data_IF_043626510412
#
_entry.id   IF_043626510412
#
_cell.length_a   1.000
_cell.length_b   1.000
_cell.length_c   1.000
_cell.angle_alpha   90.00
_cell.angle_beta   90.00
_cell.angle_gamma   90.00
#
_symmetry.space_group_name_H-M   'P 1'
#
loop_
_entity.id
_entity.type
_entity.pdbx_description
1 polymer ?
#
# COMPACT_ATOMS: atom_id res chain seq x y z
N UNK A 1 15.68 21.29 3.08
CA UNK A 1 14.46 20.60 3.72
C UNK A 1 14.59 19.96 2.44
N UNK A 2 14.44 18.35 2.88
CA UNK A 2 14.47 17.02 1.48
C UNK A 2 12.80 17.62 1.39
N UNK A 3 11.87 17.28 -0.05
CA UNK A 3 10.90 17.43 -0.78
C UNK A 3 10.98 16.27 -0.44
N UNK A 4 9.55 15.67 0.52
CA UNK A 4 8.78 14.28 0.67
C UNK A 4 7.66 14.35 -0.36
N UNK A 5 7.38 12.91 -1.22
CA UNK A 5 6.59 12.82 -1.94
C UNK A 5 6.03 11.33 -1.81
N UNK A 6 4.44 11.06 -1.32
CA UNK A 6 3.69 9.99 -1.55
C UNK A 6 2.95 9.57 -2.45
N UNK A 7 2.35 8.79 -2.68
CA UNK A 7 1.20 8.33 -4.08
C UNK A 7 0.08 7.98 -2.96
N UNK A 8 -1.17 8.22 -3.00
CA UNK A 8 -1.99 8.17 -1.88
C UNK A 8 -3.17 7.60 -3.45
N UNK A 9 -3.51 6.35 -2.90
CA UNK A 9 -4.83 5.34 -3.89
C UNK A 9 -5.60 5.17 -3.06
N UNK A 10 -6.50 5.34 -3.21
CA UNK A 10 -8.23 5.35 -2.51
C UNK A 10 -8.70 3.90 -3.66
N UNK A 11 -9.31 3.17 -2.83
CA UNK A 11 -10.40 2.54 -3.44
C UNK A 11 -11.46 2.14 -2.57
N UNK A 12 -12.81 1.27 -3.67
CA UNK A 12 -13.76 1.08 -2.73
C UNK A 12 -14.12 -0.63 -3.03
N UNK A 13 -15.42 -0.74 -3.74
CA UNK A 13 -15.69 -2.08 -4.70
C UNK A 13 -14.64 -2.28 -5.49
N UNK A 14 -13.82 -3.42 -6.16
CA UNK A 14 -13.14 -3.56 -7.09
C UNK A 14 -11.33 -3.08 -7.76
N UNK A 15 -11.60 -2.16 -6.43
CA UNK A 15 -9.66 -1.91 -6.63
C UNK A 15 -9.15 -2.69 -5.93
N UNK A 16 -9.33 -3.80 -5.23
CA UNK A 16 -8.22 -4.70 -5.35
C UNK A 16 -7.44 -5.65 -6.25
N UNK A 17 -8.52 -5.89 -7.04
CA UNK A 17 -8.18 -7.01 -8.68
C UNK A 17 -7.52 -5.98 -9.05
N UNK A 18 -7.21 -4.42 -9.43
CA UNK A 18 -6.31 -3.49 -10.29
C UNK A 18 -5.06 -3.65 -9.34
N UNK A 19 -5.30 -3.15 -8.10
CA UNK A 19 -3.80 -3.17 -6.73
C UNK A 19 -3.33 -4.43 -6.99
N UNK A 20 -3.99 -5.57 -7.65
CA UNK A 20 -3.34 -7.24 -7.86
C UNK A 20 -2.47 -7.01 -8.68
N UNK A 21 -3.12 -6.49 -9.79
CA UNK A 21 -2.28 -6.61 -11.29
C UNK A 21 -1.31 -4.72 -11.32
N UNK A 22 -1.37 -3.52 -10.59
CA UNK A 22 -0.18 -2.90 -10.64
C UNK A 22 0.67 -2.57 -9.99
N UNK A 23 0.22 -3.10 -8.71
CA UNK A 23 1.70 -3.53 -7.46
C UNK A 23 2.77 -4.45 -7.69
N UNK A 24 2.60 -5.62 -8.30
CA UNK A 24 3.65 -6.56 -8.64
C UNK A 24 4.73 -5.79 -9.82
N UNK A 25 4.02 -5.11 -10.64
CA UNK A 25 4.85 -4.07 -11.82
C UNK A 25 5.77 -2.75 -11.34
N UNK A 26 5.63 -2.32 -9.88
CA UNK A 26 6.28 -1.51 -8.80
C UNK A 26 7.89 -1.74 -8.93
N UNK A 27 8.63 -1.05 -8.95
CA UNK A 27 9.92 -1.18 -9.05
C UNK A 27 10.17 -1.53 -7.26
N UNK A 28 11.16 -1.97 -6.67
CA UNK A 28 11.41 -2.28 -5.60
C UNK A 28 11.82 -1.04 -4.94
N UNK A 29 12.57 0.25 -5.54
CA UNK A 29 13.31 1.14 -4.90
C UNK A 29 12.44 2.62 -5.18
N UNK A 30 11.35 2.62 -4.93
CA UNK A 30 10.43 3.59 -5.09
C UNK A 30 11.00 4.95 -3.93
N UNK A 31 11.01 6.25 -4.71
CA UNK A 31 12.24 7.44 -3.99
C UNK A 31 10.84 8.36 -3.17
N UNK A 32 9.60 7.24 -3.49
CA UNK A 32 8.23 8.08 -2.11
C UNK A 32 7.53 6.60 -1.38
N UNK A 33 6.49 7.10 -0.58
CA UNK A 33 5.65 6.33 0.18
C UNK A 33 4.89 6.17 -1.08
N UNK A 34 4.01 4.69 -0.67
CA UNK A 34 2.83 4.33 -1.28
C UNK A 34 1.72 3.99 -0.25
N UNK A 35 0.66 5.01 -0.13
CA UNK A 35 -0.82 4.86 1.02
C UNK A 35 -2.00 4.26 0.20
N UNK A 36 -2.49 3.33 0.49
CA UNK A 36 -3.61 2.64 0.00
C UNK A 36 -4.56 2.67 1.34
N UNK A 37 -5.59 3.85 0.69
CA UNK A 37 -7.12 3.94 1.52
C UNK A 37 -8.24 3.00 0.70
N UNK A 38 -8.64 2.27 1.49
CA UNK A 38 -9.86 0.92 0.51
C UNK A 38 -10.42 0.95 1.75
N UNK A 39 -11.83 1.05 1.49
CA UNK A 39 -13.32 0.97 2.16
C UNK A 39 -12.93 -0.35 2.28
N UNK A 40 -13.49 -1.66 3.48
CA UNK A 40 -13.52 -2.44 3.86
C UNK A 40 -14.39 -2.39 4.85
N UNK A 41 -15.17 -4.15 5.08
CA UNK A 41 -15.61 -4.46 5.52
C UNK A 41 -15.28 -5.20 6.94
N UNK A 42 -15.88 -4.61 7.98
CA UNK A 42 -15.21 -4.99 9.44
C UNK A 42 -14.89 -6.37 9.64
N UNK A 43 -13.91 -6.80 9.99
CA UNK A 43 -13.03 -8.49 10.58
C UNK A 43 -11.99 -8.83 9.74
N UNK A 44 -11.55 -8.35 8.33
CA UNK A 44 -10.92 -9.10 7.67
C UNK A 44 -9.32 -8.09 7.60
N UNK A 45 -8.91 -7.51 8.45
CA UNK A 45 -7.83 -6.91 8.73
C UNK A 45 -6.24 -7.35 8.17
N UNK A 46 -5.73 -8.63 8.24
CA UNK A 46 -4.66 -9.33 8.29
C UNK A 46 -5.02 -9.76 7.13
N UNK A 47 -5.79 -9.91 6.38
CA UNK A 47 -5.91 -11.10 4.63
C UNK A 47 -5.51 -9.83 3.86
N UNK A 48 -5.62 -8.71 3.67
CA UNK A 48 -5.45 -7.63 2.84
C UNK A 48 -3.88 -7.72 2.62
N UNK A 49 -3.41 -7.28 3.94
CA UNK A 49 -1.82 -6.87 3.74
C UNK A 49 -0.73 -8.33 3.51
N UNK A 50 -1.28 -9.08 4.29
CA UNK A 50 -1.24 -10.24 3.87
C UNK A 50 -0.83 -10.63 2.03
N UNK A 51 -1.99 -10.69 1.23
CA UNK A 51 -2.45 -11.07 0.07
C UNK A 51 -1.34 -9.98 -0.76
N UNK A 52 -1.22 -8.44 -0.39
CA UNK A 52 -0.49 -7.93 -1.06
C UNK A 52 0.74 -7.93 -1.23
N UNK A 53 1.13 -8.21 0.36
CA UNK A 53 2.73 -8.93 0.30
C UNK A 53 2.95 -10.07 -0.40
N UNK A 54 2.54 -10.96 -0.59
CA UNK A 54 2.21 -11.83 -1.34
C UNK A 54 2.41 -11.95 -2.88
N UNK A 55 2.02 -10.64 -3.11
CA UNK A 55 1.62 -10.33 -4.89
C UNK A 55 2.64 -9.34 -4.94
N UNK A 56 2.99 -8.27 -4.41
CA UNK A 56 4.28 -7.87 -4.46
C UNK A 56 5.88 -7.77 -3.93
N UNK A 57 6.56 -7.21 -4.53
CA UNK A 57 8.26 -7.48 -3.93
C UNK A 57 8.63 -6.18 -2.89
N UNK A 58 7.08 -5.17 -2.93
CA UNK A 58 7.22 -4.06 -1.79
C UNK A 58 6.97 -4.30 -0.30
N UNK A 59 7.41 -4.28 0.72
CA UNK A 59 6.93 -4.03 1.46
C UNK A 59 5.43 -3.42 1.92
N UNK A 60 4.78 -4.39 2.34
CA UNK A 60 3.51 -4.17 2.93
C UNK A 60 3.08 -4.12 4.18
N UNK A 61 2.54 -2.98 4.46
CA UNK A 61 1.72 -3.39 6.33
C UNK A 61 1.06 -2.49 6.06
N UNK A 62 0.18 -2.99 7.59
CA UNK A 62 -0.59 -2.06 8.14
C UNK A 62 -0.62 -1.05 8.44
N UNK A 63 -0.83 1.17 8.57
CA UNK A 63 -0.39 1.53 8.75
C UNK A 63 -0.96 1.72 10.66
N UNK A 64 0.29 2.06 10.89
CA UNK A 64 -0.17 2.23 12.24
C UNK A 64 -0.33 3.42 12.86
N UNK A 65 -1.01 3.86 14.16
CA UNK A 65 -1.11 5.16 14.90
C UNK A 65 0.33 5.75 14.80
N UNK A 66 0.34 7.60 14.40
CA UNK A 66 1.24 8.24 14.41
C UNK A 66 2.72 7.88 13.86
N UNK A 67 2.53 6.60 13.23
CA UNK A 67 3.57 5.94 12.12
C UNK A 67 4.39 7.48 11.40
N UNK A 68 5.88 7.32 11.56
CA UNK A 68 6.23 8.53 10.61
C UNK A 68 6.52 7.34 8.95
N UNK A 69 6.06 8.05 8.10
CA UNK A 69 6.33 7.46 6.46
C UNK A 69 7.52 7.80 6.19
N UNK A 70 7.89 6.57 5.40
CA UNK A 70 9.37 6.67 5.03
C UNK A 70 9.05 6.13 3.40
N UNK A 71 10.43 6.77 3.10
CA UNK A 71 10.06 6.04 1.30
C UNK A 71 10.61 4.90 1.38
N UNK A 72 9.78 3.98 0.07
CA UNK A 72 10.01 2.44 0.39
C UNK A 72 9.35 1.74 0.89
N UNK A 73 8.32 1.59 1.96
CA UNK A 73 7.64 1.46 2.75
C UNK A 73 6.44 1.66 1.95
#
# INVERSE_FOLDING_TARGET
>A
MRKQRALIIGGSAGSLDVLLKVLPELRDNLDFAIIIVIHRKQGTDSLLTDLLSHRTNLKVKEADEKETILNSN
#
